data_IF_869811250298
#
_entry.id   IF_869811250298
#
_cell.length_a   1.000
_cell.length_b   1.000
_cell.length_c   1.000
_cell.angle_alpha   90.00
_cell.angle_beta   90.00
_cell.angle_gamma   90.00
#
_symmetry.space_group_name_H-M   'P 1'
#
loop_
_entity.id
_entity.type
_entity.pdbx_description
1 polymer ?
#
# COMPACT_ATOMS: atom_id res chain seq x y z
N UNK A 1 14.75 -0.14 -37.56
CA UNK A 1 14.93 0.64 -36.49
C UNK A 1 14.90 0.10 -35.49
N UNK A 2 15.46 0.24 -34.32
CA UNK A 2 15.92 -0.48 -33.21
C UNK A 2 15.27 0.16 -31.99
N UNK A 3 14.33 -0.55 -31.32
CA UNK A 3 13.60 -0.25 -29.98
C UNK A 3 14.30 0.71 -29.13
N UNK A 4 13.68 1.61 -28.85
CA UNK A 4 14.18 2.74 -27.69
C UNK A 4 13.74 2.12 -26.52
N UNK A 5 14.31 1.85 -26.02
CA UNK A 5 14.07 1.53 -24.52
C UNK A 5 14.03 2.29 -23.40
N UNK A 6 13.04 3.14 -23.82
CA UNK A 6 12.77 4.19 -22.91
C UNK A 6 12.33 3.12 -21.47
N UNK A 7 13.26 3.57 -20.32
CA UNK A 7 12.90 3.21 -18.89
C UNK A 7 11.37 3.05 -18.40
N UNK A 8 10.61 2.26 -18.61
CA UNK A 8 9.74 2.00 -18.36
C UNK A 8 9.16 1.76 -17.07
N UNK A 9 8.71 2.88 -16.14
CA UNK A 9 8.19 3.06 -14.67
C UNK A 9 6.77 2.17 -14.72
N UNK A 10 6.51 1.45 -14.05
CA UNK A 10 5.73 0.48 -14.09
C UNK A 10 5.17 0.62 -12.17
N UNK A 11 3.95 1.03 -11.95
CA UNK A 11 3.28 0.93 -10.48
C UNK A 11 3.41 -0.30 -10.48
N UNK A 12 4.04 -1.16 -9.62
CA UNK A 12 3.70 -2.52 -9.10
C UNK A 12 2.95 -2.62 -7.92
N UNK A 13 2.26 -1.39 -7.23
CA UNK A 13 1.04 -1.71 -6.27
C UNK A 13 1.21 -0.51 -5.39
N UNK A 14 0.17 -0.44 -5.26
CA UNK A 14 -0.26 0.96 -4.51
C UNK A 14 -0.95 0.26 -3.26
N UNK A 15 -0.55 1.28 -2.25
CA UNK A 15 -1.20 1.34 -0.60
C UNK A 15 -1.83 2.84 -0.30
N UNK A 16 -3.15 2.75 0.15
CA UNK A 16 -3.77 4.14 0.47
C UNK A 16 -4.16 4.29 2.24
N UNK A 17 -4.09 5.22 2.72
CA UNK A 17 -4.58 6.07 3.92
C UNK A 17 -5.64 6.50 4.05
N UNK A 18 -6.63 6.66 4.48
CA UNK A 18 -7.77 7.38 4.64
C UNK A 18 -8.51 7.46 6.03
N UNK A 19 -7.90 9.18 6.72
CA UNK A 19 -7.76 9.19 8.07
C UNK A 19 -9.17 9.96 8.22
N UNK A 20 -9.53 9.41 9.33
CA UNK A 20 -10.55 10.10 10.06
C UNK A 20 -10.75 11.12 10.74
N UNK A 21 -12.26 12.08 10.43
CA UNK A 21 -12.02 13.42 10.89
C UNK A 21 -11.73 13.84 12.52
N UNK A 22 -11.36 12.99 13.21
CA UNK A 22 -10.91 13.16 14.23
C UNK A 22 -8.89 12.91 14.66
N UNK A 23 -8.84 12.56 13.35
CA UNK A 23 -6.98 12.44 12.92
C UNK A 23 -6.82 11.42 13.91
N UNK A 24 -7.53 10.10 14.90
CA UNK A 24 -6.74 9.49 15.32
C UNK A 24 -6.78 7.89 14.72
N UNK A 25 -7.90 7.92 14.24
CA UNK A 25 -8.03 6.53 13.74
C UNK A 25 -7.95 6.69 11.88
N UNK A 26 -7.26 5.38 11.27
CA UNK A 26 -7.65 5.58 9.60
C UNK A 26 -7.89 3.97 9.44
N UNK A 27 -8.25 3.97 7.90
CA UNK A 27 -8.13 2.54 7.28
C UNK A 27 -6.92 2.54 5.79
N UNK A 28 -6.75 1.52 6.24
CA UNK A 28 -5.24 1.26 4.96
C UNK A 28 -6.19 0.09 4.12
N UNK A 29 -6.05 0.49 2.89
CA UNK A 29 -6.23 -0.39 1.34
C UNK A 29 -4.67 -0.77 0.85
N UNK A 30 -4.55 -1.79 0.21
CA UNK A 30 -3.73 -1.79 -0.68
C UNK A 30 -4.45 -3.25 -1.68
N UNK A 31 -2.86 -2.89 -2.50
CA UNK A 31 -3.36 -4.03 -3.79
C UNK A 31 -1.70 -4.13 -4.17
N UNK A 32 -1.00 -5.34 -4.92
CA UNK A 32 0.01 -5.71 -5.82
C UNK A 32 -0.26 -6.13 -7.00
N UNK A 33 0.16 -5.56 -8.13
CA UNK A 33 -0.28 -6.06 -9.58
C UNK A 33 0.38 -7.49 -9.35
N UNK A 34 -0.28 -8.63 -10.06
CA UNK A 34 -0.51 -10.23 -9.79
C UNK A 34 0.90 -10.62 -10.24
N UNK A 35 1.59 -10.13 -11.08
CA UNK A 35 3.06 -11.16 -11.55
C UNK A 35 3.85 -10.42 -10.18
N UNK A 36 3.60 -9.94 -9.44
CA UNK A 36 4.36 -9.39 -8.28
C UNK A 36 4.12 -9.72 -7.06
N UNK A 37 2.96 -10.65 -6.94
CA UNK A 37 2.32 -11.03 -5.33
C UNK A 37 3.42 -11.98 -4.97
N UNK A 38 3.10 -12.30 -3.63
CA UNK A 38 3.95 -13.31 -2.63
C UNK A 38 5.65 -13.25 -2.80
N UNK A 39 5.50 -11.54 -3.17
CA UNK A 39 7.57 -11.23 -3.48
C UNK A 39 7.39 -10.67 -1.71
N UNK A 40 6.67 -10.39 -0.99
CA UNK A 40 6.33 -9.27 0.18
C UNK A 40 6.19 -7.79 0.17
N UNK A 41 6.08 -7.50 -0.95
CA UNK A 41 6.14 -6.16 -1.92
C UNK A 41 4.82 -5.64 -0.84
N UNK A 42 3.19 -5.66 -0.79
CA UNK A 42 2.56 -5.49 0.04
C UNK A 42 2.64 -5.18 1.68
N UNK A 43 3.79 -6.13 2.16
CA UNK A 43 4.21 -5.83 3.65
C UNK A 43 5.05 -4.95 3.90
N UNK A 44 5.88 -4.70 2.77
CA UNK A 44 7.00 -3.59 2.60
C UNK A 44 6.33 -1.89 2.46
N UNK A 45 5.20 -1.94 1.78
CA UNK A 45 4.69 -1.28 1.95
C UNK A 45 3.05 -0.65 2.59
N UNK A 46 3.14 -1.77 3.19
CA UNK A 46 2.30 -1.41 4.59
C UNK A 46 2.69 -0.94 5.85
N UNK A 47 3.91 -1.69 5.84
CA UNK A 47 5.10 -1.32 7.35
C UNK A 47 5.63 0.43 7.04
N UNK A 48 5.64 0.73 5.56
CA UNK A 48 6.36 2.03 5.67
C UNK A 48 4.77 2.81 5.63
N UNK A 49 3.48 2.80 5.45
CA UNK A 49 2.21 3.50 5.81
C UNK A 49 2.57 2.96 7.24
N UNK A 50 2.73 2.43 7.85
CA UNK A 50 2.40 2.59 9.26
C UNK A 50 3.52 3.59 10.28
N UNK A 51 4.86 3.97 9.69
CA UNK A 51 5.70 4.41 10.09
C UNK A 51 5.11 5.96 9.75
N UNK A 52 4.20 5.96 8.69
CA UNK A 52 4.33 7.32 7.89
C UNK A 52 2.22 7.64 9.46
N UNK A 53 1.72 6.58 9.43
CA UNK A 53 0.76 6.92 10.83
C UNK A 53 0.99 7.00 11.98
N UNK A 54 2.35 6.47 12.70
CA UNK A 54 2.86 6.85 13.64
C UNK A 54 3.63 8.57 13.82
N UNK A 55 4.26 8.50 12.18
CA UNK A 55 4.68 10.21 12.52
C UNK A 55 3.34 11.34 12.34
N UNK A 56 2.40 10.90 12.01
CA UNK A 56 1.33 11.76 12.08
C UNK A 56 -0.05 11.61 13.35
N UNK A 57 0.76 10.82 14.18
CA UNK A 57 0.00 10.47 15.74
C UNK A 57 -1.30 9.89 15.68
N UNK A 58 -1.49 8.83 14.79
CA UNK A 58 -2.34 8.06 14.62
C UNK A 58 -2.62 7.01 15.87
N UNK A 59 -3.68 7.02 16.84
CA UNK A 59 -4.07 6.03 17.40
C UNK A 59 -4.26 4.58 17.27
N UNK A 60 -4.67 4.25 16.02
CA UNK A 60 -5.46 2.75 15.55
C UNK A 60 -5.54 3.08 14.16
N UNK A 61 -4.92 2.07 13.10
CA UNK A 61 -5.25 2.02 12.13
C UNK A 61 -5.52 -0.19 11.24
N UNK A 62 -6.23 0.35 10.84
CA UNK A 62 -6.85 -0.92 10.82
C UNK A 62 -7.21 -1.22 8.92
N UNK A 63 -7.70 -2.60 8.30
CA UNK A 63 -7.96 -2.85 6.93
C UNK A 63 -8.86 -4.05 7.07
N UNK A 64 -9.99 -3.59 5.71
CA UNK A 64 -10.90 -5.03 5.80
C UNK A 64 -10.41 -5.92 4.89
N UNK A 65 -10.15 -7.08 5.07
CA UNK A 65 -9.92 -8.58 3.99
C UNK A 65 -11.18 -8.92 3.53
N UNK A 66 -11.72 -9.00 2.67
CA UNK A 66 -12.82 -10.26 2.41
C UNK A 66 -12.04 -11.62 2.51
N UNK A 67 -12.90 -12.51 3.14
CA UNK A 67 -12.54 -14.10 2.95
C UNK A 67 -11.32 -14.72 1.98
N UNK A 68 -11.95 -14.25 1.06
CA UNK A 68 -11.72 -14.69 -0.18
C UNK A 68 -10.26 -14.09 -1.28
N UNK A 69 -9.26 -12.65 0.05
CA UNK A 69 -8.16 -11.89 -0.09
C UNK A 69 -7.42 -13.02 0.66
N UNK A 70 -6.43 -14.24 -0.20
CA UNK A 70 -5.39 -14.31 0.60
C UNK A 70 -4.03 -13.38 0.13
#
# INVERSE_FOLDING_TARGET
MYPVNLHKTEILGVVRLIIEPDGKNGEIAFIVAGPWQGLGLGLKMVNYMIEICEDKGLETVYAFMLPDNQ
#
